data_IF_191723980909
#
_entry.id   IF_191723980909
#
_cell.length_a   1.000
_cell.length_b   1.000
_cell.length_c   1.000
_cell.angle_alpha   90.00
_cell.angle_beta   90.00
_cell.angle_gamma   90.00
#
_symmetry.space_group_name_H-M   'P 1'
#
loop_
_entity.id
_entity.type
_entity.pdbx_description
1 polymer ?
#
# COMPACT_ATOMS: atom_id res chain seq x y z
N UNK A 1 -4.61 15.63 44.50
CA UNK A 1 -4.68 14.21 43.23
C UNK A 1 -5.35 14.82 42.23
N UNK A 2 -4.50 15.46 40.60
CA UNK A 2 -4.26 15.45 39.70
C UNK A 2 -4.77 14.24 39.33
N UNK A 3 -6.55 13.91 39.26
CA UNK A 3 -6.62 12.88 38.14
C UNK A 3 -5.94 13.19 36.46
N UNK A 4 -5.36 11.64 36.27
CA UNK A 4 -4.78 11.84 34.79
C UNK A 4 -5.63 11.79 33.29
N UNK A 5 -5.18 12.76 32.87
CA UNK A 5 -6.58 13.13 31.75
C UNK A 5 -6.84 11.58 31.04
N UNK A 6 -8.33 11.46 30.95
CA UNK A 6 -8.95 10.08 30.08
C UNK A 6 -8.10 9.77 28.97
N UNK A 7 -7.50 10.96 28.13
CA UNK A 7 -6.30 10.24 26.57
C UNK A 7 -5.08 9.58 27.84
N UNK A 8 -4.52 10.23 28.64
CA UNK A 8 -3.48 9.95 29.11
C UNK A 8 -3.71 8.35 29.74
N UNK A 9 -4.88 8.17 30.56
CA UNK A 9 -5.56 6.65 30.84
C UNK A 9 -5.52 6.03 30.13
N UNK A 10 -6.14 5.96 28.68
CA UNK A 10 -6.57 5.18 27.66
C UNK A 10 -4.95 4.80 26.89
N UNK A 11 -4.12 5.93 27.14
CA UNK A 11 -2.48 5.70 26.11
C UNK A 11 -2.43 4.12 27.46
N UNK A 12 -2.00 4.30 28.29
CA UNK A 12 -1.59 3.64 29.33
C UNK A 12 -2.06 2.41 29.30
N UNK A 13 -3.38 2.06 28.96
CA UNK A 13 -4.10 0.74 29.01
C UNK A 13 -3.87 0.24 27.66
N UNK A 14 -3.67 1.10 26.19
CA UNK A 14 -3.32 0.56 24.80
C UNK A 14 -2.43 -0.04 25.20
N UNK A 15 -1.59 1.01 25.47
CA UNK A 15 0.21 0.38 25.63
C UNK A 15 0.31 -1.12 26.58
N UNK A 16 -0.51 -1.35 27.10
CA UNK A 16 -0.24 -2.69 27.91
C UNK A 16 -1.23 -3.82 27.37
N UNK A 17 -2.09 -3.93 26.51
CA UNK A 17 -2.77 -4.33 25.68
C UNK A 17 -1.84 -4.62 24.11
N UNK A 18 -1.25 -3.64 23.89
CA UNK A 18 -0.96 -3.81 22.48
C UNK A 18 0.88 -4.00 22.23
N UNK A 19 1.24 -4.53 21.24
CA UNK A 19 2.89 -4.56 21.01
C UNK A 19 2.84 -3.20 20.12
N UNK A 20 4.17 -2.44 20.66
CA UNK A 20 4.73 -1.38 19.54
C UNK A 20 4.83 -1.50 17.86
N UNK A 21 4.43 -3.11 17.62
CA UNK A 21 4.44 -3.50 15.82
C UNK A 21 3.35 -3.15 15.81
N UNK A 22 2.32 -3.26 16.49
CA UNK A 22 0.63 -3.47 16.58
C UNK A 22 0.51 -1.78 15.82
N UNK A 23 0.42 -1.25 17.57
CA UNK A 23 0.44 -0.10 17.84
C UNK A 23 1.34 1.02 18.15
N UNK A 24 1.34 2.23 17.62
CA UNK A 24 2.62 3.76 17.97
C UNK A 24 1.90 4.57 18.25
N UNK A 25 1.53 5.14 19.76
CA UNK A 25 1.21 6.65 20.41
C UNK A 25 2.05 7.48 20.54
N UNK A 26 1.70 8.06 19.72
CA UNK A 26 2.84 9.63 19.67
C UNK A 26 2.20 10.64 21.37
N UNK A 27 3.32 11.48 21.32
CA UNK A 27 3.70 12.04 22.68
C UNK A 27 1.82 13.30 22.68
N UNK A 28 1.65 13.36 20.84
CA UNK A 28 0.88 14.23 20.62
C UNK A 28 -0.83 14.18 20.36
N UNK A 29 -0.47 12.45 21.14
CA UNK A 29 -2.25 11.94 21.11
C UNK A 29 -2.33 10.83 19.87
N UNK A 30 -1.64 10.77 18.95
CA UNK A 30 -1.93 10.33 17.26
C UNK A 30 -1.19 8.93 17.70
N UNK A 31 -2.41 8.28 17.55
CA UNK A 31 -2.56 6.79 17.76
C UNK A 31 -2.44 6.26 16.20
N UNK A 32 -1.52 5.41 15.98
CA UNK A 32 -1.42 4.62 14.92
C UNK A 32 -1.36 3.04 14.55
N UNK A 33 -2.45 2.36 14.43
CA UNK A 33 -2.37 1.34 14.56
C UNK A 33 -2.44 0.72 12.66
N UNK A 34 -1.73 -0.54 12.65
CA UNK A 34 -1.46 -1.22 11.94
C UNK A 34 -2.43 -2.78 11.77
N UNK A 35 -3.14 -2.81 10.86
CA UNK A 35 -3.55 -3.92 10.16
C UNK A 35 -3.43 -5.12 9.46
N UNK A 36 -3.07 -6.01 9.72
CA UNK A 36 -2.40 -7.01 9.18
C UNK A 36 -0.84 -7.13 8.91
N UNK A 37 -0.43 -8.27 8.30
CA UNK A 37 0.71 -8.82 7.99
C UNK A 37 1.60 -7.63 7.42
N UNK A 38 2.56 -6.87 8.06
CA UNK A 38 3.50 -5.89 7.16
C UNK A 38 4.07 -6.56 6.10
N UNK A 39 4.00 -5.88 4.67
CA UNK A 39 4.34 -6.10 3.48
C UNK A 39 3.61 -6.75 2.36
N UNK A 40 2.63 -7.15 3.11
CA UNK A 40 0.91 -7.67 1.92
C UNK A 40 0.25 -6.86 1.71
N UNK A 41 -0.40 -6.86 0.61
CA UNK A 41 -1.22 -6.31 -0.12
C UNK A 41 -2.65 -5.99 0.40
N UNK A 42 -2.96 -6.92 1.73
CA UNK A 42 -4.15 -6.73 2.27
C UNK A 42 -3.89 -5.85 3.70
N UNK A 43 -2.70 -5.53 4.02
CA UNK A 43 -2.22 -4.75 5.45
C UNK A 43 -2.64 -3.38 5.22
N UNK A 44 -3.28 -2.04 5.92
CA UNK A 44 -3.23 -0.98 5.64
C UNK A 44 -3.23 -0.40 7.56
N UNK A 45 -2.59 0.94 7.06
CA UNK A 45 -2.72 2.00 8.99
C UNK A 45 -3.93 2.56 8.94
N UNK A 46 -4.20 3.00 10.02
CA UNK A 46 -5.03 3.93 10.49
C UNK A 46 -4.61 4.54 11.45
N UNK A 47 -4.63 6.04 11.23
CA UNK A 47 -4.55 7.14 12.25
C UNK A 47 -5.59 7.31 12.72
N UNK A 48 -5.68 7.68 14.44
CA UNK A 48 -6.20 7.70 15.02
C UNK A 48 -6.05 8.69 15.99
N UNK A 49 -6.40 10.46 16.30
CA UNK A 49 -6.05 11.40 16.59
C UNK A 49 -7.08 11.91 18.22
N UNK A 50 -6.65 12.02 18.97
CA UNK A 50 -7.22 11.98 20.45
C UNK A 50 -7.53 14.21 20.36
N UNK A 51 -8.11 14.87 19.88
CA UNK A 51 -8.39 16.73 20.38
C UNK A 51 -8.46 16.35 21.81
N UNK A 52 -8.26 17.50 22.21
CA UNK A 52 -8.19 17.80 23.88
C UNK A 52 -9.07 17.78 24.65
N UNK A 53 -10.73 17.75 23.43
CA UNK A 53 -11.95 17.63 24.46
C UNK A 53 -12.16 15.75 24.38
N UNK A 54 -11.24 14.61 23.54
CA UNK A 54 -11.58 13.36 24.08
C UNK A 54 -11.95 12.94 24.79
N UNK A 55 -12.57 12.02 25.72
CA UNK A 55 -13.46 11.16 24.60
C UNK A 55 -14.30 11.94 24.52
N UNK A 56 -14.95 12.99 25.03
CA UNK A 56 -16.32 14.03 24.86
C UNK A 56 -16.44 13.90 23.29
N UNK A 57 -15.20 14.43 22.45
CA UNK A 57 -14.94 15.02 21.46
C UNK A 57 -14.57 13.50 20.46
N UNK A 58 -15.00 13.61 18.91
CA UNK A 58 -15.21 12.12 18.70
C UNK A 58 -13.44 12.37 18.11
N UNK A 59 -12.20 11.31 18.16
CA UNK A 59 -11.25 11.27 17.09
C UNK A 59 -11.52 11.37 16.08
N UNK A 60 -10.27 11.74 15.48
CA UNK A 60 -10.47 11.91 13.82
C UNK A 60 -9.52 11.05 13.47
N UNK A 61 -10.18 10.48 12.75
CA UNK A 61 -9.81 8.97 11.62
C UNK A 61 -9.05 9.43 10.54
N UNK A 62 -8.15 8.90 10.26
CA UNK A 62 -7.57 9.35 8.60
C UNK A 62 -6.56 7.93 8.38
N UNK A 63 -6.80 7.79 7.27
CA UNK A 63 -6.37 6.62 6.21
C UNK A 63 -5.83 6.77 4.73
N UNK A 64 -4.80 8.29 5.09
CA UNK A 64 -4.32 8.80 3.95
C UNK A 64 -2.90 9.06 4.74
N UNK A 65 -2.65 7.33 4.79
CA UNK A 65 -1.10 7.16 4.91
C UNK A 65 -0.45 6.60 3.46
N UNK A 66 0.76 7.34 3.33
CA UNK A 66 1.49 6.37 2.24
C UNK A 66 1.65 5.34 2.36
N UNK A 67 1.94 3.99 3.14
CA UNK A 67 1.62 3.28 3.09
C UNK A 67 -0.07 2.24 2.83
N UNK A 68 -1.08 3.07 2.79
CA UNK A 68 -2.27 2.91 1.93
C UNK A 68 -2.33 3.10 0.51
N UNK A 69 -1.55 3.51 0.26
CA UNK A 69 -1.75 3.80 -1.19
C UNK A 69 -2.29 3.15 -2.43
N UNK A 70 -2.27 1.31 -2.13
CA UNK A 70 -2.78 0.49 -2.21
C UNK A 70 -4.55 0.42 -2.22
N UNK A 71 -4.91 1.14 -1.07
CA UNK A 71 -6.68 1.16 -0.73
C UNK A 71 -6.92 1.85 -1.41
N UNK A 72 -7.70 1.04 -2.51
CA UNK A 72 -8.77 2.42 -3.40
C UNK A 72 -9.55 3.33 -1.99
N UNK A 73 -9.84 4.42 -2.59
CA UNK A 73 -10.38 5.52 -1.89
C UNK A 73 -11.74 5.38 -1.52
N UNK A 74 -12.53 4.85 -2.24
CA UNK A 74 -13.98 4.36 -2.04
C UNK A 74 -13.72 3.81 -0.53
N UNK A 75 -12.79 2.71 -0.46
CA UNK A 75 -12.88 1.81 0.54
C UNK A 75 -12.61 2.38 1.73
N UNK A 76 -11.27 3.41 1.66
CA UNK A 76 -10.85 4.52 2.65
C UNK A 76 -11.86 4.98 3.29
N UNK A 77 -12.49 5.60 2.30
CA UNK A 77 -14.54 6.65 2.88
C UNK A 77 -15.49 5.34 3.44
N UNK A 78 -15.28 4.56 3.12
CA UNK A 78 -16.40 3.50 3.76
C UNK A 78 -15.94 3.09 4.87
N UNK A 79 -14.44 3.00 5.21
CA UNK A 79 -14.10 2.44 6.80
C UNK A 79 -14.03 3.98 7.57
N UNK A 80 -13.60 5.25 6.74
CA UNK A 80 -13.67 6.07 7.86
C UNK A 80 -15.21 6.64 8.28
N UNK A 81 -16.52 6.28 7.37
CA UNK A 81 -17.23 6.22 7.53
C UNK A 81 -17.96 5.75 8.56
N UNK A 82 -17.38 4.09 8.40
CA UNK A 82 -18.06 2.84 9.54
C UNK A 82 -17.74 3.14 10.74
N UNK A 83 -16.26 3.78 10.99
CA UNK A 83 -15.59 3.70 12.56
C UNK A 83 -16.07 5.34 13.04
N UNK A 84 -16.61 6.24 12.11
CA UNK A 84 -17.49 7.69 12.90
C UNK A 84 -18.28 7.51 13.29
N UNK A 85 -19.21 6.04 12.32
CA UNK A 85 -20.63 6.10 13.08
C UNK A 85 -20.22 5.27 14.60
N UNK A 86 -19.70 4.46 14.68
CA UNK A 86 -19.15 3.82 15.95
C UNK A 86 -18.44 4.78 16.95
N UNK A 87 -17.56 5.87 16.51
CA UNK A 87 -17.70 7.22 17.58
C UNK A 87 -18.84 7.57 17.75
N UNK A 88 -19.38 8.09 16.99
CA UNK A 88 -20.40 8.78 17.36
C UNK A 88 -21.52 8.07 18.59
N UNK A 89 -21.57 6.66 18.30
CA UNK A 89 -22.77 5.81 19.05
C UNK A 89 -21.90 6.20 20.39
N UNK A 90 -20.60 5.82 20.54
CA UNK A 90 -19.86 5.67 21.97
C UNK A 90 -19.26 6.96 22.55
N UNK A 91 -19.81 7.96 22.01
CA UNK A 91 -19.18 9.09 22.50
C UNK A 91 -19.24 9.42 24.08
N UNK A 92 -18.24 10.00 24.26
CA UNK A 92 -18.01 10.02 26.02
C UNK A 92 -17.22 9.01 26.74
N UNK A 93 -17.22 8.25 26.13
CA UNK A 93 -15.78 7.25 26.76
C UNK A 93 -14.82 7.04 25.93
N UNK A 94 -13.73 6.51 26.15
CA UNK A 94 -12.43 5.57 25.63
C UNK A 94 -12.91 4.92 24.24
N UNK A 95 -12.46 4.56 23.38
CA UNK A 95 -13.45 4.29 22.05
C UNK A 95 -12.23 3.21 21.24
N UNK A 96 -10.77 4.04 21.52
CA UNK A 96 -9.83 3.43 20.40
C UNK A 96 -9.73 1.88 20.51
N UNK A 97 -9.77 1.04 21.86
CA UNK A 97 -9.88 -0.04 21.62
C UNK A 97 -11.63 -0.97 20.78
N UNK A 98 -12.40 0.33 21.30
CA UNK A 98 -13.71 -1.01 20.35
C UNK A 98 -13.51 -0.41 18.82
N UNK A 99 -12.36 0.54 18.50
CA UNK A 99 -12.20 0.46 17.00
C UNK A 99 -11.08 -0.09 16.19
N UNK A 100 -10.32 -0.34 17.11
CA UNK A 100 -9.54 -1.46 16.83
C UNK A 100 -10.18 -2.62 16.37
N UNK A 101 -10.70 -3.29 17.34
CA UNK A 101 -11.61 -4.67 17.29
C UNK A 101 -12.40 -4.67 16.08
N UNK A 102 -13.58 -3.53 16.05
CA UNK A 102 -13.87 -3.45 14.95
C UNK A 102 -13.31 -3.30 13.19
N UNK A 103 -12.33 -2.84 13.69
CA UNK A 103 -11.58 -3.02 12.43
C UNK A 103 -10.50 -4.69 12.37
N UNK A 104 -10.59 -5.05 13.56
CA UNK A 104 -9.68 -6.83 13.41
C UNK A 104 -11.46 -7.67 12.94
N UNK A 105 -12.69 -7.47 13.87
CA UNK A 105 -13.49 -8.05 13.12
C UNK A 105 -13.89 -8.55 11.88
N UNK A 106 -13.54 -7.28 10.94
CA UNK A 106 -13.96 -6.50 9.78
C UNK A 106 -12.66 -7.05 8.77
N UNK A 107 -11.50 -7.36 9.29
CA UNK A 107 -10.19 -7.65 8.24
C UNK A 107 -10.45 -8.70 6.89
N UNK A 108 -10.93 -9.58 7.49
CA UNK A 108 -11.36 -10.95 5.85
C UNK A 108 -12.31 -10.14 4.83
N UNK A 109 -13.35 -8.99 5.70
CA UNK A 109 -13.98 -8.60 4.67
C UNK A 109 -13.26 -7.28 3.67
N UNK A 110 -12.17 -6.33 4.41
CA UNK A 110 -11.14 -5.88 3.83
C UNK A 110 -10.29 -6.57 2.92
N UNK A 111 -9.79 -7.28 3.34
CA UNK A 111 -9.01 -8.30 2.46
C UNK A 111 -9.51 -8.79 1.30
N UNK A 112 -10.75 -9.58 1.28
CA UNK A 112 -11.78 -9.73 -0.01
C UNK A 112 -12.14 -8.38 -0.70
N UNK A 113 -12.75 -7.32 -0.87
CA UNK A 113 -12.72 -6.05 -1.51
C UNK A 113 -11.03 -5.89 -1.71
N UNK A 114 -10.48 -5.35 -1.44
CA UNK A 114 -8.47 -5.60 -1.60
C UNK A 114 -8.14 -6.22 -2.59
N UNK A 115 -8.69 -7.78 -2.90
CA UNK A 115 -8.13 -8.61 -3.51
C UNK A 115 -9.08 -8.79 -5.28
N UNK A 116 -10.92 -8.04 -4.78
CA UNK A 116 -11.43 -7.62 -5.74
C UNK A 116 -10.95 -6.55 -6.67
N UNK A 117 -10.92 -5.43 -6.15
CA UNK A 117 -10.14 -3.74 -6.26
C UNK A 117 -9.23 -4.12 -7.30
N UNK A 118 -8.19 -4.98 -6.99
CA UNK A 118 -6.80 -5.39 -7.71
C UNK A 118 -7.10 -6.37 -9.12
N UNK A 119 -8.25 -6.72 -8.91
CA UNK A 119 -8.71 -7.75 -9.86
C UNK A 119 -9.29 -6.92 -11.13
N UNK A 120 -10.29 -6.05 -10.44
CA UNK A 120 -10.61 -5.25 -11.74
C UNK A 120 -9.52 -3.98 -12.21
N UNK A 121 -8.62 -3.71 -11.47
CA UNK A 121 -7.76 -2.87 -12.26
C UNK A 121 -7.01 -3.33 -13.03
N UNK A 122 -6.78 -4.94 -12.95
CA UNK A 122 -5.74 -5.60 -14.05
C UNK A 122 -6.61 -5.91 -15.48
N UNK A 123 -7.68 -6.14 -15.09
CA UNK A 123 -8.39 -5.96 -16.44
C UNK A 123 -8.64 -4.49 -16.97
N UNK A 124 -8.26 -3.40 -16.49
CA UNK A 124 -8.88 -1.79 -16.97
C UNK A 124 -7.28 -2.12 -18.47
N UNK A 125 -5.98 -2.42 -18.38
CA UNK A 125 -5.04 -1.80 -19.34
C UNK A 125 -5.23 -3.06 -20.64
N UNK A 126 -6.06 -3.69 -20.69
CA UNK A 126 -6.02 -4.19 -22.33
C UNK A 126 -7.62 -3.19 -23.24
N UNK A 127 -7.53 -2.46 -22.77
CA UNK A 127 -9.44 -1.25 -23.60
C UNK A 127 -8.82 0.09 -23.42
N UNK A 128 -7.75 0.97 -24.03
CA UNK A 128 -7.76 1.67 -24.58
C UNK A 128 -6.47 1.91 -24.82
N UNK A 129 -6.46 2.04 -26.27
CA UNK A 129 -5.66 2.35 -27.60
C UNK A 129 -6.52 1.80 -29.07
N UNK A 130 -7.20 2.98 -29.27
CA UNK A 130 -8.20 2.48 -30.31
C UNK A 130 -9.03 3.55 -30.89
N UNK A 131 -8.82 5.43 -30.73
CA UNK A 131 -9.48 6.23 -31.49
C UNK A 131 -9.22 6.32 -33.26
N UNK A 132 -10.44 6.49 -33.70
CA UNK A 132 -9.98 7.26 -35.02
C UNK A 132 -10.54 5.83 -36.25
N UNK A 133 -11.60 6.16 -37.00
CA UNK A 133 -12.24 5.92 -38.45
C UNK A 133 -11.65 5.31 -39.41
N UNK A 134 -12.27 4.31 -40.11
CA UNK A 134 -12.55 4.14 -41.95
C UNK A 134 -12.65 2.86 -42.14
N UNK A 135 -13.54 2.40 -42.20
CA UNK A 135 -14.15 1.44 -43.49
C UNK A 135 -13.10 0.88 -44.51
N UNK A 136 -13.13 -0.62 -44.23
CA UNK A 136 -13.29 -1.69 -45.23
C UNK A 136 -13.41 -3.23 -44.14
N UNK A 137 -14.65 -4.12 -44.59
CA UNK A 137 -14.40 -5.34 -44.97
C UNK A 137 -13.70 -6.42 -43.91
N UNK A 138 -14.27 -6.91 -43.37
CA UNK A 138 -13.96 -8.81 -43.74
C UNK A 138 -13.00 -9.51 -43.22
N UNK A 139 -12.85 -10.32 -42.05
CA UNK A 139 -12.38 -11.78 -41.83
C UNK A 139 -11.15 -11.79 -41.44
N UNK A 140 -10.98 -12.26 -40.14
CA UNK A 140 -10.07 -13.27 -39.54
C UNK A 140 -9.98 -13.63 -38.25
N UNK A 141 -9.97 -14.62 -37.44
CA UNK A 141 -9.91 -14.43 -36.40
C UNK A 141 -8.33 -14.26 -35.71
N UNK A 142 -8.10 -13.28 -35.33
CA UNK A 142 -6.92 -12.86 -34.51
C UNK A 142 -6.93 -13.73 -32.99
N UNK A 143 -6.69 -15.03 -33.05
CA UNK A 143 -6.08 -15.48 -31.67
C UNK A 143 -4.65 -13.88 -31.29
N UNK A 144 -4.52 -13.78 -30.71
CA UNK A 144 -3.26 -12.70 -30.07
C UNK A 144 -2.10 -13.92 -30.02
N UNK A 145 -1.55 -14.16 -30.74
CA UNK A 145 -0.50 -14.97 -30.68
C UNK A 145 0.54 -14.45 -29.45
N UNK A 146 1.02 -15.09 -28.81
CA UNK A 146 1.71 -14.78 -27.52
C UNK A 146 2.96 -15.39 -27.61
N UNK A 147 3.12 -13.57 -28.29
CA UNK A 147 4.81 -13.32 -29.06
C UNK A 147 6.12 -14.02 -28.07
N UNK A 148 6.82 -15.19 -29.16
CA UNK A 148 7.32 -16.11 -27.53
C UNK A 148 8.80 -14.88 -27.39
N UNK A 149 9.40 -15.78 -26.37
CA UNK A 149 10.56 -14.93 -25.32
C UNK A 149 11.38 -14.35 -26.59
N UNK A 150 11.33 -15.00 -27.54
CA UNK A 150 12.38 -15.01 -28.78
C UNK A 150 12.08 -13.29 -29.70
N UNK A 151 11.07 -13.36 -29.74
CA UNK A 151 10.66 -12.23 -30.54
C UNK A 151 9.99 -11.27 -29.72
N UNK A 152 9.84 -10.97 -28.71
CA UNK A 152 9.70 -9.66 -27.38
C UNK A 152 11.58 -9.48 -27.30
N UNK A 153 12.58 -10.10 -26.94
CA UNK A 153 13.87 -9.81 -27.43
C UNK A 153 14.38 -9.10 -28.28
N UNK A 154 13.54 -9.39 -29.65
CA UNK A 154 14.21 -8.85 -30.69
C UNK A 154 13.70 -7.38 -30.90
N UNK A 155 12.16 -7.57 -31.03
CA UNK A 155 11.93 -6.10 -30.28
C UNK A 155 12.34 -5.05 -29.26
N UNK A 156 12.97 -5.50 -28.38
CA UNK A 156 13.29 -5.04 -27.44
C UNK A 156 15.11 -4.17 -27.72
N UNK A 157 15.82 -4.98 -29.23
CA UNK A 157 16.67 -4.55 -29.44
C UNK A 157 16.75 -3.44 -30.65
N UNK A 158 15.20 -3.41 -30.93
CA UNK A 158 15.17 -2.49 -31.97
C UNK A 158 15.64 -1.05 -31.66
N UNK A 159 16.53 -0.66 -33.09
CA UNK A 159 17.77 0.16 -32.49
C UNK A 159 16.37 2.22 -32.56
N UNK A 160 16.77 2.81 -31.62
CA UNK A 160 16.08 4.53 -31.47
C UNK A 160 16.15 4.74 -33.21
N UNK A 161 15.04 5.43 -33.35
CA UNK A 161 15.43 6.73 -34.99
C UNK A 161 16.56 7.36 -34.98
N UNK A 162 17.80 7.27 -34.12
CA UNK A 162 19.15 7.72 -34.50
C UNK A 162 20.05 6.28 -34.52
N UNK A 163 19.59 5.57 -34.29
CA UNK A 163 20.66 4.34 -34.56
C UNK A 163 21.13 3.55 -33.62
N UNK A 164 21.13 4.49 -32.30
CA UNK A 164 21.83 4.03 -30.97
C UNK A 164 20.50 2.98 -30.20
N UNK A 165 21.57 2.56 -29.70
CA UNK A 165 20.68 1.23 -28.23
C UNK A 165 20.37 2.37 -27.11
N UNK A 166 18.62 1.80 -26.95
CA UNK A 166 18.15 2.85 -25.57
C UNK A 166 19.11 2.88 -24.79
N UNK A 167 19.35 3.90 -23.88
CA UNK A 167 19.70 4.45 -22.70
C UNK A 167 19.72 3.07 -21.31
N UNK A 168 20.22 2.67 -20.92
CA UNK A 168 19.96 1.22 -20.15
C UNK A 168 19.81 0.22 -20.39
N UNK A 169 20.18 -0.30 -22.09
CA UNK A 169 20.32 -1.31 -22.60
C UNK A 169 21.38 -2.00 -22.03
N UNK A 170 22.70 -1.67 -21.63
CA UNK A 170 23.85 -2.40 -20.70
C UNK A 170 23.70 -2.22 -19.56
N UNK A 171 22.63 -2.30 -18.32
CA UNK A 171 22.95 -2.20 -17.09
C UNK A 171 23.79 -3.60 -16.85
N UNK A 172 24.49 -3.03 -15.72
CA UNK A 172 25.55 -4.11 -15.64
C UNK A 172 25.02 -4.34 -13.69
N UNK A 173 24.91 -5.20 -13.51
CA UNK A 173 24.67 -5.56 -11.90
C UNK A 173 25.90 -5.50 -11.33
N UNK A 174 26.10 -4.24 -10.36
CA UNK A 174 27.19 -3.92 -10.00
C UNK A 174 27.80 -5.25 -9.02
N UNK A 175 27.11 -5.78 -8.05
CA UNK A 175 27.14 -6.54 -7.08
C UNK A 175 27.81 -8.17 -7.83
N UNK A 176 26.78 -8.34 -9.09
CA UNK A 176 27.63 -9.57 -9.86
C UNK A 176 28.83 -9.30 -10.63
N UNK A 177 28.94 -7.95 -10.77
CA UNK A 177 30.61 -7.57 -11.37
C UNK A 177 31.34 -7.81 -10.80
N UNK A 178 31.44 -6.84 -9.51
CA UNK A 178 32.60 -6.88 -8.37
C UNK A 178 32.72 -8.19 -7.61
N UNK A 179 31.60 -8.79 -7.60
CA UNK A 179 32.49 -10.93 -7.59
C UNK A 179 32.69 -11.77 -8.69
N UNK A 180 32.72 -11.32 -10.06
CA UNK A 180 33.48 -11.97 -10.74
C UNK A 180 34.77 -11.10 -10.89
N UNK A 181 34.76 -9.90 -10.37
CA UNK A 181 36.36 -9.20 -10.19
C UNK A 181 37.06 -9.43 -8.94
N UNK A 182 37.42 -10.57 -9.05
CA UNK A 182 38.32 -10.78 -7.45
C UNK A 182 39.61 -9.48 -7.32
N UNK A 183 39.79 -9.57 -5.73
CA UNK A 183 40.89 -8.58 -5.99
C UNK A 183 41.94 -8.84 -6.58
N UNK A 184 42.63 -7.65 -6.94
CA UNK A 184 44.11 -8.04 -7.98
C UNK A 184 44.92 -8.33 -7.13
N UNK A 185 45.79 -9.78 -7.41
CA UNK A 185 46.72 -9.80 -6.78
C UNK A 185 47.85 -9.38 -6.60
N UNK A 186 48.19 -8.26 -5.75
CA UNK A 186 49.30 -7.62 -5.62
C UNK A 186 50.30 -8.39 -5.54
N UNK A 187 51.14 -8.64 -6.78
CA UNK A 187 52.46 -9.47 -6.94
C UNK A 187 53.57 -8.40 -6.24
N UNK A 188 53.54 -9.07 -4.84
CA UNK A 188 54.68 -8.12 -3.87
C UNK A 188 55.89 -9.38 -4.80
N UNK A 189 56.61 -8.74 -5.34
CA UNK A 189 58.15 -9.31 -5.87
C UNK A 189 58.98 -8.57 -5.32
N UNK A 190 60.13 -8.99 -3.82
CA UNK A 190 61.37 -9.07 -3.24
C UNK A 190 62.18 -10.14 -3.75
#
# INVERSE_FOLDING_TARGET
MDLPSPRAEEKTVLESIYTPEEITISDDYKVQFRLGTPGTLESFVVNITWPKGYPFTMPVIDLDVFCNHHVPQEMKDSIIQDLEQLAHANSGEPLTFTLIEHLRDNMETYATQLRESKKRSGHSVSRQAGAGESAAKEDKTDKKEMLTKAQKRRQLNRLDGTGNLPRGWNWVDVIKHLRQTGPAQTDTSA
#
